data_IF_109333986660
#
_entry.id   IF_109333986660
#
_cell.length_a   1.000
_cell.length_b   1.000
_cell.length_c   1.000
_cell.angle_alpha   90.00
_cell.angle_beta   90.00
_cell.angle_gamma   90.00
#
_symmetry.space_group_name_H-M   'P 1'
#
loop_
_entity.id
_entity.type
_entity.pdbx_description
1 polymer ?
#
# COMPACT_ATOMS: atom_id res chain seq x y z
N UNK A 1 -13.08 -13.73 9.65
CA UNK A 1 -12.54 -12.73 9.02
C UNK A 1 -11.68 -11.67 9.09
N UNK A 2 -10.60 -11.66 8.34
CA UNK A 2 -9.33 -10.62 8.14
C UNK A 2 -9.85 -8.94 8.28
N UNK A 3 -10.00 -8.47 9.40
CA UNK A 3 -10.14 -6.82 9.02
C UNK A 3 -8.86 -6.44 8.41
N UNK A 4 -9.73 -5.11 7.16
CA UNK A 4 -8.32 -4.53 6.44
C UNK A 4 -9.26 -2.96 6.62
N UNK A 5 -7.85 -2.22 7.36
CA UNK A 5 -8.46 -0.26 7.77
C UNK A 5 -7.41 0.24 6.66
N UNK A 6 -7.31 1.17 6.45
CA UNK A 6 -6.78 1.89 5.43
C UNK A 6 -6.15 3.10 6.53
N UNK A 7 -5.25 3.29 6.30
CA UNK A 7 -4.17 4.40 7.22
C UNK A 7 -4.42 6.04 6.13
N UNK A 8 -3.83 7.01 6.63
CA UNK A 8 -4.18 8.14 6.21
C UNK A 8 -3.36 7.75 4.53
N UNK A 9 -2.12 7.18 4.82
CA UNK A 9 -1.13 7.35 3.56
C UNK A 9 -1.58 6.79 2.84
N UNK A 10 -2.67 5.85 2.79
CA UNK A 10 -3.29 5.42 1.00
C UNK A 10 -4.43 6.62 0.70
N UNK A 11 -4.75 7.14 1.79
CA UNK A 11 -6.15 8.06 1.36
C UNK A 11 -5.70 9.16 0.39
N UNK A 12 -4.39 9.92 0.98
CA UNK A 12 -3.22 10.53 0.46
C UNK A 12 -2.88 10.35 -1.08
N UNK A 13 -2.37 9.10 -1.32
CA UNK A 13 -2.12 8.60 -2.10
C UNK A 13 -3.09 8.64 -3.55
N UNK A 14 -4.37 8.41 -2.86
CA UNK A 14 -5.25 8.08 -3.87
C UNK A 14 -6.13 9.91 -4.11
N UNK A 15 -6.28 10.45 -3.25
CA UNK A 15 -6.09 11.77 -3.95
C UNK A 15 -5.49 12.35 -4.99
N UNK A 16 -4.08 12.07 -4.57
CA UNK A 16 -2.82 12.10 -5.76
C UNK A 16 -2.90 11.56 -7.24
N UNK A 17 -3.99 10.42 -7.45
CA UNK A 17 -3.48 9.71 -8.31
C UNK A 17 -5.30 10.35 -9.13
N UNK A 18 -6.22 10.66 -8.20
CA UNK A 18 -7.68 11.57 -8.76
C UNK A 18 -7.15 12.64 -9.33
N UNK A 19 -6.18 13.03 -8.74
CA UNK A 19 -5.76 14.29 -9.46
C UNK A 19 -5.05 14.48 -10.66
N UNK A 20 -3.88 13.76 -10.47
CA UNK A 20 -3.61 13.25 -12.09
C UNK A 20 -4.67 12.51 -12.86
N UNK A 21 -5.60 11.89 -13.09
CA UNK A 21 -6.39 11.59 -14.08
C UNK A 21 -7.39 12.45 -14.12
N UNK A 22 -7.75 13.36 -13.16
CA UNK A 22 -8.75 14.46 -13.52
C UNK A 22 -7.86 15.54 -14.60
N UNK A 23 -6.25 16.00 -14.06
CA UNK A 23 -5.35 16.76 -14.61
C UNK A 23 -5.37 16.60 -16.30
N UNK A 24 -5.41 14.97 -16.51
CA UNK A 24 -4.99 15.15 -17.46
C UNK A 24 -6.09 14.16 -18.38
N UNK A 25 -7.59 14.87 -18.46
CA UNK A 25 -8.53 14.89 -18.72
C UNK A 25 -9.42 13.09 -19.36
N UNK A 26 -8.76 12.50 -18.06
CA UNK A 26 -9.24 11.05 -18.53
C UNK A 26 -9.61 9.98 -16.95
N UNK A 27 -10.94 11.12 -16.51
CA UNK A 27 -11.57 10.51 -15.29
C UNK A 27 -11.63 9.06 -14.80
N UNK A 28 -11.37 8.08 -15.61
CA UNK A 28 -11.94 6.59 -15.87
C UNK A 28 -10.83 6.00 -15.11
N UNK A 29 -9.39 6.51 -15.30
CA UNK A 29 -8.14 5.91 -14.45
C UNK A 29 -8.53 5.11 -13.10
N UNK A 30 -9.19 6.45 -12.71
CA UNK A 30 -9.17 6.58 -11.07
C UNK A 30 -10.47 5.54 -10.56
N UNK A 31 -11.66 5.64 -11.70
CA UNK A 31 -12.57 4.98 -11.22
C UNK A 31 -12.27 3.50 -11.09
N UNK A 32 -11.43 3.18 -12.07
CA UNK A 32 -10.96 1.53 -12.17
C UNK A 32 -10.45 1.02 -11.07
N UNK A 33 -9.34 2.39 -10.81
CA UNK A 33 -8.79 1.72 -9.68
C UNK A 33 -9.67 1.35 -8.48
N UNK A 34 -10.67 2.66 -7.81
CA UNK A 34 -11.30 1.79 -6.96
C UNK A 34 -12.14 0.72 -7.09
N UNK A 35 -13.02 0.56 -8.04
CA UNK A 35 -13.38 -0.80 -8.34
C UNK A 35 -12.41 -1.88 -8.12
N UNK A 36 -11.42 -2.04 -8.87
CA UNK A 36 -10.47 -2.94 -8.36
C UNK A 36 -10.34 -3.28 -6.70
N UNK A 37 -10.15 -1.97 -6.08
CA UNK A 37 -9.94 -2.08 -4.92
C UNK A 37 -11.36 -2.63 -4.09
N UNK A 38 -12.31 -2.08 -4.49
CA UNK A 38 -13.60 -2.56 -4.01
C UNK A 38 -14.14 -4.22 -4.29
N UNK A 39 -13.63 -4.03 -5.56
CA UNK A 39 -14.53 -5.54 -5.84
C UNK A 39 -13.64 -6.73 -5.62
N UNK A 40 -12.37 -7.15 -5.91
CA UNK A 40 -10.99 -7.52 -5.78
C UNK A 40 -9.98 -7.64 -5.03
N UNK A 41 -9.38 -6.24 -4.84
CA UNK A 41 -8.03 -6.42 -3.69
C UNK A 41 -8.89 -6.17 -2.60
N UNK A 42 -9.60 -5.82 -1.81
CA UNK A 42 -10.27 -5.99 -0.49
C UNK A 42 -10.12 -7.66 -0.28
N UNK A 43 -11.19 -8.01 -1.25
CA UNK A 43 -11.06 -9.34 -0.61
C UNK A 43 -10.47 -10.58 -1.04
N UNK A 44 -9.59 -10.34 -1.50
CA UNK A 44 -8.91 -11.41 -2.01
C UNK A 44 -7.22 -11.31 -0.73
N UNK A 45 -7.22 -9.98 -0.15
CA UNK A 45 -6.49 -9.73 0.81
C UNK A 45 -7.18 -10.33 2.40
N UNK A 46 -8.71 -10.56 2.36
CA UNK A 46 -9.31 -10.76 3.44
C UNK A 46 -9.20 -12.42 3.31
N UNK A 47 -8.95 -12.85 2.15
CA UNK A 47 -9.01 -14.56 2.29
C UNK A 47 -8.04 -14.91 2.36
N UNK A 48 -7.17 -14.63 1.78
CA UNK A 48 -5.24 -14.96 1.92
C UNK A 48 -4.65 -13.63 1.84
N UNK A 49 -4.30 -13.10 3.54
CA UNK A 49 -3.68 -11.78 4.28
C UNK A 49 -2.42 -12.32 3.64
N UNK A 50 -1.80 -13.29 2.90
CA UNK A 50 0.16 -13.18 2.44
C UNK A 50 0.00 -13.52 1.17
N UNK A 51 -0.92 -12.94 0.46
CA UNK A 51 -0.67 -13.25 -1.05
C UNK A 51 0.17 -12.30 -1.24
N UNK A 52 0.68 -11.37 -1.20
CA UNK A 52 1.26 -10.33 -1.06
C UNK A 52 2.61 -10.70 -1.29
N UNK A 53 3.99 -9.92 -2.34
CA UNK A 53 5.33 -10.51 -1.71
C UNK A 53 5.75 -9.83 -0.61
N UNK A 54 6.78 -10.45 -0.10
CA UNK A 54 7.54 -9.93 1.00
C UNK A 54 8.24 -8.36 0.43
N UNK A 55 7.60 -7.36 1.30
CA UNK A 55 8.25 -6.54 0.82
C UNK A 55 9.76 -5.85 0.84
N UNK A 56 10.37 -5.88 2.22
CA UNK A 56 11.48 -6.20 2.64
C UNK A 56 12.89 -6.66 2.00
N UNK A 57 12.47 -8.10 1.75
CA UNK A 57 13.04 -8.96 1.21
C UNK A 57 13.36 -8.23 -0.50
N UNK A 58 12.66 -7.56 -0.89
CA UNK A 58 12.94 -7.05 -2.47
C UNK A 58 13.67 -5.59 -2.07
N UNK A 59 13.77 -4.99 -0.82
CA UNK A 59 14.70 -3.65 -0.42
C UNK A 59 16.42 -4.33 -0.39
N UNK A 60 16.78 -3.86 -1.65
CA UNK A 60 17.89 -4.02 -2.08
C UNK A 60 18.93 -2.63 -1.06
N UNK A 61 20.25 -2.79 -0.39
CA UNK A 61 20.97 -1.64 -0.02
C UNK A 61 21.01 -0.52 -0.68
N UNK A 62 20.08 0.79 -0.76
CA UNK A 62 20.38 1.77 -1.74
C UNK A 62 19.62 3.01 -0.54
N UNK A 63 19.89 4.09 -0.66
CA UNK A 63 19.51 5.23 0.11
C UNK A 63 18.59 5.30 0.70
N UNK A 64 17.44 5.02 -0.77
CA UNK A 64 16.36 5.44 -0.76
C UNK A 64 15.49 3.99 -0.22
N UNK A 65 15.83 2.88 -0.22
CA UNK A 65 15.58 1.84 -0.01
C UNK A 65 15.61 1.93 2.36
N UNK A 66 16.52 2.69 2.75
CA UNK A 66 16.51 2.83 4.06
C UNK A 66 15.80 3.85 4.24
N UNK A 67 15.84 5.06 3.65
CA UNK A 67 14.38 5.79 3.84
C UNK A 67 13.26 5.49 4.34
N UNK A 68 12.72 4.76 2.92
CA UNK A 68 11.39 4.03 3.03
C UNK A 68 11.38 3.13 4.28
N UNK A 69 12.19 2.43 4.92
CA UNK A 69 12.30 1.43 5.71
C UNK A 69 11.84 2.51 7.30
N UNK A 70 12.79 3.46 7.05
CA UNK A 70 12.24 4.16 8.13
C UNK A 70 11.34 4.95 8.61
N UNK A 71 10.67 5.01 7.40
CA UNK A 71 9.30 6.04 7.18
C UNK A 71 8.21 4.92 7.74
N UNK A 72 8.35 3.26 7.76
CA UNK A 72 7.44 2.55 7.76
C UNK A 72 7.98 2.07 9.17
N UNK A 73 8.70 2.15 9.75
CA UNK A 73 8.91 1.88 10.87
C UNK A 73 8.29 2.94 11.92
N UNK A 74 8.31 4.51 11.29
CA UNK A 74 7.58 5.33 12.04
C UNK A 74 6.09 5.60 12.28
N UNK A 75 5.91 4.97 10.90
CA UNK A 75 4.28 4.59 10.78
C UNK A 75 3.70 3.26 11.47
N UNK A 76 4.20 2.53 11.71
CA UNK A 76 4.12 0.98 12.29
C UNK A 76 4.23 1.57 13.65
N UNK A 77 4.97 2.21 14.32
CA UNK A 77 4.71 2.95 15.80
C UNK A 77 3.04 3.34 15.87
N UNK A 78 3.01 4.22 15.01
CA UNK A 78 1.57 4.68 15.00
C UNK A 78 0.10 3.67 14.79
N UNK A 79 0.32 2.74 14.67
CA UNK A 79 -0.18 1.28 14.66
C UNK A 79 0.04 0.45 15.64
N UNK A 80 0.59 0.73 16.33
CA UNK A 80 0.99 -0.07 17.90
C UNK A 80 1.71 -1.37 17.38
N UNK A 81 2.52 -1.62 16.61
CA UNK A 81 3.19 -2.18 15.95
C UNK A 81 4.60 -2.03 15.36
N UNK A 82 5.60 -2.83 14.98
CA UNK A 82 6.40 -2.93 14.85
C UNK A 82 7.52 -3.82 13.22
N UNK A 83 8.51 -3.50 12.73
CA UNK A 83 8.88 -4.64 12.17
C UNK A 83 9.20 -5.98 12.26
N UNK A 84 9.47 -5.72 13.85
CA UNK A 84 9.34 -7.44 14.16
C UNK A 84 8.09 -8.56 14.44
N UNK A 85 7.44 -7.66 14.53
CA UNK A 85 5.78 -8.27 14.42
C UNK A 85 5.16 -8.40 13.31
N UNK A 86 4.97 -7.41 12.20
CA UNK A 86 4.31 -7.21 11.18
C UNK A 86 4.84 -7.49 9.93
N UNK A 87 4.15 -8.23 9.18
CA UNK A 87 4.90 -8.58 8.00
C UNK A 87 4.17 -7.49 6.80
N UNK A 88 4.85 -7.14 6.21
CA UNK A 88 5.06 -5.88 5.35
C UNK A 88 4.72 -6.36 3.59
N UNK A 89 3.84 -6.50 3.08
CA UNK A 89 3.60 -7.23 2.02
C UNK A 89 3.42 -6.15 0.70
N UNK A 90 3.24 -6.38 -0.43
CA UNK A 90 3.18 -5.77 -1.94
C UNK A 90 2.38 -6.41 -2.55
N UNK A 91 0.99 -6.14 -3.00
CA UNK A 91 0.18 -6.64 -3.31
C UNK A 91 -0.10 -6.05 -4.96
N UNK A 92 0.14 -6.84 -6.16
CA UNK A 92 0.22 -6.33 -7.59
C UNK A 92 -1.13 -6.25 -8.06
N UNK A 93 -1.73 -5.04 -8.36
CA UNK A 93 -3.08 -4.96 -9.24
C UNK A 93 -2.82 -4.87 -10.66
N UNK A 94 -3.92 -4.29 -11.24
CA UNK A 94 -3.81 -4.24 -12.70
C UNK A 94 -2.49 -3.41 -13.04
N UNK A 95 -2.75 -1.86 -12.93
CA UNK A 95 -1.62 -1.00 -13.07
C UNK A 95 -0.74 -0.22 -11.67
N UNK A 96 -1.53 -0.83 -10.74
CA UNK A 96 -0.91 -0.37 -9.35
C UNK A 96 -0.11 -1.23 -8.49
N UNK A 97 0.62 -1.19 -7.59
CA UNK A 97 0.51 -1.83 -5.93
C UNK A 97 0.13 -1.08 -4.88
N UNK A 98 0.16 -2.59 -4.11
CA UNK A 98 -1.10 -1.81 -2.76
C UNK A 98 0.51 -2.37 -2.02
N UNK A 99 0.97 -1.00 -0.39
CA UNK A 99 1.72 -1.54 0.16
C UNK A 99 0.88 -2.08 1.31
N UNK A 100 0.91 -3.20 2.48
CA UNK A 100 0.40 -3.36 3.52
C UNK A 100 0.95 -3.96 4.29
N UNK A 101 0.75 -3.71 5.91
CA UNK A 101 1.16 -4.65 6.73
C UNK A 101 -0.27 -5.69 7.81
N UNK A 102 0.41 -6.93 7.76
CA UNK A 102 -0.51 -7.85 8.29
C UNK A 102 0.36 -7.88 9.60
N UNK A 103 -0.68 -7.51 10.99
CA UNK A 103 -0.43 -7.18 12.32
C UNK A 103 -1.89 -7.97 13.17
N UNK A 104 -1.15 -9.03 13.89
CA UNK A 104 -2.71 -9.53 14.62
C UNK A 104 -3.84 -10.17 14.11
N UNK A 105 -4.44 -10.44 12.85
CA UNK A 105 -4.73 -10.70 12.01
C UNK A 105 -5.70 -9.54 11.61
N UNK A 106 -4.97 -8.18 11.61
CA UNK A 106 -5.09 -7.10 10.92
C UNK A 106 -4.27 -6.65 9.86
N UNK A 107 -4.79 -6.38 8.55
CA UNK A 107 -4.47 -5.80 7.43
C UNK A 107 -4.59 -4.33 7.75
N UNK A 108 -3.28 -3.21 7.52
CA UNK A 108 -3.62 -1.95 7.56
C UNK A 108 -2.59 -1.70 6.18
N UNK A 109 -3.53 -1.14 5.10
CA UNK A 109 -3.16 -0.61 4.04
C UNK A 109 -2.33 1.07 4.03
N UNK A 110 -1.39 0.86 3.87
CA UNK A 110 -0.03 1.64 3.65
C UNK A 110 0.05 2.71 3.09
N UNK A 111 -0.20 2.11 1.49
CA UNK A 111 0.34 2.99 0.35
C UNK A 111 -0.24 2.30 -0.81
N UNK A 112 -0.33 3.45 -2.08
CA UNK A 112 -0.90 2.93 -3.10
C UNK A 112 0.23 3.32 -4.01
N UNK A 113 0.75 2.86 -5.03
CA UNK A 113 1.65 3.47 -6.42
C UNK A 113 1.18 3.14 -7.74
N UNK A 114 1.38 3.70 -8.38
CA UNK A 114 1.52 3.31 -9.71
C UNK A 114 2.45 2.71 -10.45
N UNK A 115 2.62 1.37 -10.97
CA UNK A 115 3.72 0.55 -11.32
C UNK A 115 5.08 1.23 -12.04
N UNK A 116 4.87 1.80 -12.50
CA UNK A 116 5.75 3.09 -13.43
C UNK A 116 6.34 3.97 -12.26
N UNK A 117 5.93 4.05 -10.84
CA UNK A 117 6.57 4.82 -9.76
C UNK A 117 7.36 3.97 -9.48
N UNK A 118 9.23 4.89 -9.04
CA UNK A 118 9.70 3.57 -8.63
C UNK A 118 10.34 3.25 -7.21
N UNK A 119 9.13 4.26 -6.35
CA UNK A 119 8.69 3.90 -4.91
C UNK A 119 7.67 4.74 -4.63
N UNK A 120 6.90 3.67 -3.13
CA UNK A 120 6.04 4.37 -2.96
C UNK A 120 6.28 5.99 -2.25
N UNK A 121 5.01 6.38 -2.10
CA UNK A 121 4.99 8.52 -1.51
C UNK A 121 4.27 7.56 0.48
N UNK A 122 5.82 7.70 1.30
CA UNK A 122 4.90 7.30 2.37
C UNK A 122 5.65 8.59 3.26
N UNK A 123 4.23 9.16 3.76
CA UNK A 123 4.31 10.19 4.81
C UNK A 123 4.77 9.74 6.39
N UNK A 124 5.37 10.31 6.79
CA UNK A 124 5.18 9.82 8.52
C UNK A 124 4.76 11.36 9.68
#
# INVERSE_FOLDING_TARGET
MIEVRYTDNPYANLLSIEAFWTNNTFPYGFDQLIDELDSRTIANLQNHPRIGRNFLQRQLSSKQAEVNVQKLRRLLVTLNTNLDIAEIREYVMADYQLLYCLSGGVIHLLGIKHQKQLSFAIDD
#
